data_IF_800988777378
#
_entry.id   IF_800988777378
#
_cell.length_a   1.000
_cell.length_b   1.000
_cell.length_c   1.000
_cell.angle_alpha   90.00
_cell.angle_beta   90.00
_cell.angle_gamma   90.00
#
_symmetry.space_group_name_H-M   'P 1'
#
loop_
_entity.id
_entity.type
_entity.pdbx_description
1 polymer ?
#
# COMPACT_ATOMS: atom_id res chain seq x y z
N UNK A 1 2.88 -13.28 -25.93
CA UNK A 1 1.83 -12.97 -25.68
C UNK A 1 1.21 -13.77 -25.17
N UNK A 2 0.79 -14.20 -23.99
CA UNK A 2 0.11 -14.99 -23.11
C UNK A 2 -1.63 -14.25 -23.39
N UNK A 3 -2.35 -15.84 -24.08
CA UNK A 3 -4.03 -15.25 -23.87
C UNK A 3 -4.20 -15.81 -22.59
N UNK A 4 -5.37 -15.32 -22.34
CA UNK A 4 -5.55 -15.67 -20.40
C UNK A 4 -6.75 -16.48 -21.30
N UNK A 5 -7.17 -17.07 -22.44
CA UNK A 5 -8.12 -18.10 -22.55
C UNK A 5 -7.32 -19.68 -23.06
N UNK A 6 -6.07 -19.37 -22.91
CA UNK A 6 -5.02 -20.74 -23.23
C UNK A 6 -4.61 -21.21 -22.37
N UNK A 7 -4.64 -20.16 -20.80
CA UNK A 7 -4.32 -21.07 -19.46
C UNK A 7 -5.62 -21.70 -19.10
N UNK A 8 -5.13 -23.00 -18.32
CA UNK A 8 -6.45 -23.95 -17.89
C UNK A 8 -7.29 -22.80 -16.36
N UNK A 9 -8.58 -22.64 -16.61
CA UNK A 9 -8.95 -22.34 -15.83
C UNK A 9 -9.34 -23.69 -14.57
N UNK A 10 -9.42 -23.63 -13.30
CA UNK A 10 -8.27 -22.44 -12.46
C UNK A 10 -7.14 -22.74 -13.08
N UNK A 11 -6.15 -21.77 -12.94
CA UNK A 11 -4.64 -21.65 -12.89
C UNK A 11 -3.95 -22.36 -11.66
N UNK A 12 -3.22 -23.19 -11.53
CA UNK A 12 -2.51 -23.81 -11.00
C UNK A 12 -1.10 -23.05 -10.92
N UNK A 13 -0.60 -23.32 -9.97
CA UNK A 13 0.71 -23.36 -9.83
C UNK A 13 1.91 -23.56 -10.84
N UNK A 14 1.63 -24.79 -10.64
CA UNK A 14 2.12 -25.87 -11.84
C UNK A 14 2.09 -25.96 -13.31
N UNK A 15 1.01 -25.05 -13.63
CA UNK A 15 0.34 -24.80 -14.87
C UNK A 15 1.22 -23.76 -15.28
N UNK A 16 1.48 -22.74 -14.55
CA UNK A 16 2.46 -21.67 -14.44
C UNK A 16 3.83 -21.48 -15.23
N UNK A 17 3.97 -22.95 -14.73
CA UNK A 17 6.20 -23.22 -14.85
C UNK A 17 6.24 -23.60 -16.37
N UNK A 18 5.21 -23.48 -17.27
CA UNK A 18 5.23 -24.23 -18.14
C UNK A 18 4.60 -23.44 -19.23
N UNK A 19 3.52 -22.53 -18.68
CA UNK A 19 2.60 -21.95 -19.88
C UNK A 19 3.17 -20.25 -19.58
N UNK A 20 3.63 -19.93 -18.38
CA UNK A 20 4.39 -18.35 -18.00
C UNK A 20 5.18 -18.26 -16.96
N UNK A 21 6.43 -19.00 -17.01
CA UNK A 21 7.49 -19.59 -16.36
C UNK A 21 8.38 -18.31 -15.56
N UNK A 22 7.72 -16.89 -16.26
CA UNK A 22 8.20 -15.45 -15.32
C UNK A 22 6.84 -15.31 -14.26
N UNK A 23 6.17 -15.59 -14.17
CA UNK A 23 4.92 -15.59 -13.51
C UNK A 23 5.14 -16.48 -12.61
N UNK A 24 5.37 -17.87 -12.81
CA UNK A 24 6.02 -18.74 -11.85
C UNK A 24 7.00 -18.19 -11.37
N UNK A 25 8.07 -17.67 -11.36
CA UNK A 25 8.84 -17.06 -11.08
C UNK A 25 8.66 -16.24 -10.14
N UNK A 26 7.97 -15.22 -10.12
CA UNK A 26 7.95 -14.12 -9.36
C UNK A 26 6.49 -14.53 -8.29
N UNK A 27 5.74 -15.72 -8.42
CA UNK A 27 4.91 -16.44 -7.13
C UNK A 27 5.39 -17.17 -6.42
N UNK A 28 6.68 -18.05 -7.00
CA UNK A 28 7.14 -18.96 -5.65
C UNK A 28 8.01 -17.84 -5.11
N UNK A 29 8.64 -17.12 -5.18
CA UNK A 29 9.53 -16.42 -4.81
C UNK A 29 8.57 -15.56 -3.26
N UNK A 30 7.49 -15.25 -3.64
CA UNK A 30 6.04 -14.96 -2.66
C UNK A 30 5.79 -15.95 -1.54
N UNK A 31 5.80 -15.69 -0.22
CA UNK A 31 5.46 -15.94 0.69
C UNK A 31 4.27 -16.99 0.27
N UNK A 32 3.38 -17.92 1.22
CA UNK A 32 2.14 -18.98 0.87
C UNK A 32 0.74 -18.02 0.67
N UNK A 33 0.72 -17.07 1.61
CA UNK A 33 -0.56 -16.32 1.78
C UNK A 33 -0.38 -15.47 0.52
N UNK A 34 0.97 -14.53 0.25
CA UNK A 34 0.81 -13.42 -0.91
C UNK A 34 0.30 -14.52 -2.31
N UNK A 35 1.25 -15.28 -2.70
CA UNK A 35 0.68 -16.24 -3.67
C UNK A 35 -0.54 -17.19 -3.45
N UNK A 36 -0.98 -17.02 -2.73
CA UNK A 36 -2.60 -17.67 -2.96
C UNK A 36 -3.57 -16.84 -3.31
N UNK A 37 -3.42 -15.60 -2.48
CA UNK A 37 -4.13 -14.21 -2.93
C UNK A 37 -4.08 -13.96 -4.61
N UNK A 38 -2.88 -13.82 -4.67
CA UNK A 38 -2.46 -13.45 -6.13
C UNK A 38 -2.97 -14.39 -7.77
N UNK A 39 -2.84 -15.59 -6.85
CA UNK A 39 -3.35 -16.73 -7.74
C UNK A 39 -4.47 -16.68 -7.53
N UNK A 40 -6.11 -16.11 -6.52
CA UNK A 40 -7.10 -16.04 -6.59
C UNK A 40 -7.44 -14.81 -7.33
N UNK A 41 -6.55 -14.06 -7.31
CA UNK A 41 -6.68 -12.36 -8.85
C UNK A 41 -6.46 -13.30 -9.68
N UNK A 42 -5.51 -13.99 -10.17
CA UNK A 42 -5.48 -13.97 -11.32
C UNK A 42 -6.48 -14.95 -11.77
N UNK A 43 -7.13 -15.57 -10.92
CA UNK A 43 -8.24 -16.58 -11.55
C UNK A 43 -9.57 -15.93 -11.10
N UNK A 44 -9.30 -14.52 -11.21
CA UNK A 44 -10.46 -13.84 -11.14
C UNK A 44 -11.39 -13.87 -10.14
N UNK A 45 -11.05 -14.07 -9.00
CA UNK A 45 -11.88 -14.84 -7.97
C UNK A 45 -11.54 -13.55 -6.93
N UNK A 46 -12.56 -12.68 -6.03
CA UNK A 46 -12.18 -11.99 -5.25
C UNK A 46 -11.91 -12.73 -3.69
N UNK A 47 -11.17 -11.93 -2.98
CA UNK A 47 -10.30 -12.27 -1.53
C UNK A 47 -11.17 -11.72 -0.14
N UNK A 48 -12.24 -11.39 -0.51
CA UNK A 48 -13.26 -10.82 0.63
C UNK A 48 -14.61 -10.44 0.69
N UNK A 49 -15.49 -10.48 1.64
CA UNK A 49 -15.86 -9.30 1.70
C UNK A 49 -16.35 -9.86 3.49
N UNK A 50 -15.35 -9.41 4.93
CA UNK A 50 -15.77 -9.62 5.80
C UNK A 50 -15.52 -8.20 6.48
N UNK A 51 -16.83 -8.39 7.04
CA UNK A 51 -17.66 -6.50 7.98
C UNK A 51 -17.00 -5.87 9.40
N UNK A 52 -16.99 -4.78 9.07
CA UNK A 52 -16.79 -4.19 10.73
C UNK A 52 -17.66 -4.48 11.66
N UNK A 53 -17.52 -5.00 12.67
CA UNK A 53 -18.46 -5.26 13.85
C UNK A 53 -18.15 -6.71 14.46
N UNK A 54 -17.04 -7.64 14.44
CA UNK A 54 -16.65 -8.59 14.98
C UNK A 54 -14.94 -8.94 15.10
N UNK A 55 -14.32 -8.38 14.07
CA UNK A 55 -12.83 -8.66 13.67
C UNK A 55 -12.00 -7.51 13.24
N UNK A 56 -11.55 -6.86 14.49
CA UNK A 56 -10.81 -5.77 14.59
C UNK A 56 -8.99 -5.88 14.59
N UNK A 57 -8.73 -7.37 14.43
CA UNK A 57 -7.95 -7.98 14.11
C UNK A 57 -7.48 -8.78 13.25
N UNK A 58 -8.71 -9.49 12.48
CA UNK A 58 -8.24 -9.79 11.37
C UNK A 58 -8.70 -9.33 10.18
N UNK A 59 -9.41 -8.51 9.90
CA UNK A 59 -9.50 -7.31 9.04
C UNK A 59 -8.68 -6.75 8.73
N UNK A 60 -7.85 -5.79 9.94
CA UNK A 60 -6.56 -5.35 9.86
C UNK A 60 -5.14 -5.96 9.01
N UNK A 61 -5.42 -7.26 9.50
CA UNK A 61 -4.23 -8.37 8.87
C UNK A 61 -4.41 -9.09 7.25
N UNK A 62 -5.97 -8.60 7.00
CA UNK A 62 -6.14 -9.17 5.66
C UNK A 62 -5.87 -7.79 4.51
N UNK A 63 -6.00 -6.40 5.19
CA UNK A 63 -6.10 -5.06 4.47
C UNK A 63 -4.51 -5.06 4.44
N UNK A 64 -3.98 -5.85 5.66
CA UNK A 64 -2.10 -5.28 5.32
C UNK A 64 -1.59 -6.63 4.81
N UNK A 65 -2.39 -7.46 4.24
CA UNK A 65 -1.81 -8.44 3.16
C UNK A 65 -1.59 -7.98 1.87
N UNK A 66 -3.09 -7.09 1.26
CA UNK A 66 -3.09 -6.20 0.19
C UNK A 66 -2.39 -6.14 -0.03
N UNK A 67 -2.42 -4.50 1.01
CA UNK A 67 -1.30 -3.62 1.05
C UNK A 67 0.22 -3.87 0.47
N UNK A 68 0.50 -5.22 1.35
CA UNK A 68 1.55 -5.87 1.32
C UNK A 68 1.92 -6.08 -0.32
N UNK A 69 1.14 -6.74 -0.61
CA UNK A 69 1.00 -7.23 -2.31
C UNK A 69 1.04 -5.64 -2.63
N UNK A 70 0.32 -4.74 -2.68
CA UNK A 70 0.91 -3.41 -3.74
C UNK A 70 1.98 -2.83 -3.55
N UNK A 71 2.51 -2.75 -2.35
CA UNK A 71 3.49 -1.87 -1.77
C UNK A 71 4.83 -2.45 -1.81
N UNK A 72 5.41 -4.25 -1.47
CA UNK A 72 7.10 -4.56 -2.10
C UNK A 72 6.58 -5.53 -3.28
N UNK A 73 5.29 -6.04 -3.37
CA UNK A 73 5.46 -6.67 -4.61
C UNK A 73 4.90 -6.13 -5.78
N UNK A 74 4.29 -4.84 -5.85
CA UNK A 74 3.53 -3.78 -6.86
C UNK A 74 2.61 -4.62 -7.94
N UNK A 75 1.92 -5.33 -7.07
CA UNK A 75 0.80 -6.25 -7.85
C UNK A 75 -0.54 -4.83 -7.79
N UNK A 76 -0.96 -4.73 -8.78
CA UNK A 76 -2.14 -4.09 -9.40
C UNK A 76 -3.28 -4.81 -9.27
N UNK A 77 -4.51 -4.39 -8.23
CA UNK A 77 -5.60 -4.51 -7.90
C UNK A 77 -6.70 -3.89 -7.68
N UNK A 78 -8.06 -3.96 -8.14
CA UNK A 78 -8.86 -3.22 -7.64
C UNK A 78 -9.78 -3.51 -6.13
N UNK A 79 -9.65 -2.40 -5.46
CA UNK A 79 -10.89 -2.57 -4.22
C UNK A 79 -12.16 -2.31 -4.89
N UNK A 80 -12.89 -2.48 -4.35
CA UNK A 80 -14.69 -2.62 -4.79
C UNK A 80 -15.29 -3.12 -3.42
N UNK A 81 -15.94 -1.46 -3.10
CA UNK A 81 -16.67 -1.55 -1.64
C UNK A 81 -17.79 -2.53 -1.74
N UNK A 82 -18.20 -3.21 -1.02
CA UNK A 82 -19.06 -4.33 -0.73
C UNK A 82 -20.34 -3.57 0.88
N UNK A 83 -21.36 -4.40 0.73
CA UNK A 83 -22.61 -3.84 1.36
C UNK A 83 -22.26 -3.68 3.00
N UNK A 84 -21.92 -2.44 3.62
CA UNK A 84 -21.73 -2.11 5.00
C UNK A 84 -19.95 -2.05 4.76
N UNK A 85 -19.77 -2.41 5.84
CA UNK A 85 -17.61 -1.85 6.24
C UNK A 85 -16.84 -2.61 5.39
N UNK A 86 -17.42 -3.53 3.90
CA UNK A 86 -16.60 -4.60 3.45
C UNK A 86 -16.33 -3.84 2.29
N UNK A 87 -15.12 -4.67 2.19
CA UNK A 87 -14.00 -4.20 0.44
C UNK A 87 -13.93 -5.78 0.16
N UNK A 88 -14.12 -6.28 -1.40
CA UNK A 88 -13.45 -7.07 -1.74
C UNK A 88 -12.54 -6.61 -2.47
N UNK A 89 -11.56 -7.60 -3.07
CA UNK A 89 -10.06 -7.34 -3.93
C UNK A 89 -9.99 -7.93 -5.19
N UNK A 90 -10.08 -7.85 -6.12
CA UNK A 90 -9.87 -8.83 -7.27
C UNK A 90 -8.91 -7.98 -8.60
N UNK A 91 -8.28 -8.82 -9.28
CA UNK A 91 -7.82 -8.34 -10.90
C UNK A 91 -8.90 -8.28 -11.69
N UNK A 92 -9.30 -6.99 -12.45
CA UNK A 92 -9.75 -6.82 -13.82
C UNK A 92 -9.03 -7.63 -14.94
N UNK A 93 -9.63 -8.12 -15.77
CA UNK A 93 -9.09 -8.92 -16.66
C UNK A 93 -8.03 -8.39 -17.42
N UNK A 94 -7.93 -6.88 -17.59
CA UNK A 94 -7.10 -6.11 -18.01
C UNK A 94 -5.64 -6.14 -17.12
N UNK A 95 -5.71 -6.08 -16.44
CA UNK A 95 -5.06 -6.46 -14.59
C UNK A 95 -4.23 -7.91 -15.07
N UNK A 96 -5.17 -8.61 -15.37
CA UNK A 96 -4.42 -10.10 -15.27
C UNK A 96 -3.87 -10.35 -16.78
N UNK A 97 -4.26 -9.35 -17.49
CA UNK A 97 -3.51 -9.74 -19.00
C UNK A 97 -1.87 -8.87 -18.75
N UNK A 98 -2.43 -7.56 -18.17
CA UNK A 98 -1.33 -6.64 -17.88
C UNK A 98 -0.23 -7.48 -17.38
N UNK A 99 -0.57 -8.54 -16.05
CA UNK A 99 -0.49 -9.36 -15.41
C UNK A 99 1.37 -10.29 -16.32
N UNK A 100 0.26 -11.13 -16.94
CA UNK A 100 1.04 -11.84 -17.86
C UNK A 100 1.79 -11.19 -18.92
N UNK A 101 1.38 -10.32 -19.70
CA UNK A 101 2.27 -9.48 -20.69
C UNK A 101 2.86 -8.39 -20.27
N UNK A 102 2.72 -7.66 -19.41
CA UNK A 102 3.23 -6.17 -19.11
C UNK A 102 3.38 -6.00 -17.62
N UNK A 103 4.27 -6.68 -17.22
CA UNK A 103 4.73 -6.70 -15.92
C UNK A 103 5.52 -5.97 -15.43
N UNK A 104 6.37 -5.50 -16.24
CA UNK A 104 6.95 -4.12 -15.72
C UNK A 104 6.53 -2.91 -15.82
N UNK A 105 5.80 -2.62 -17.06
CA UNK A 105 4.56 -1.42 -17.36
C UNK A 105 3.80 -1.48 -16.29
N UNK A 106 3.29 -2.74 -15.61
CA UNK A 106 2.51 -2.55 -14.47
C UNK A 106 2.84 -2.47 -13.07
N UNK A 107 4.16 -2.69 -12.58
CA UNK A 107 4.98 -2.34 -12.02
C UNK A 107 5.02 -0.81 -11.39
N UNK A 108 5.32 -0.45 -12.25
CA UNK A 108 5.77 0.99 -12.70
C UNK A 108 4.99 2.30 -12.65
N UNK A 109 3.47 1.40 -13.22
CA UNK A 109 2.04 2.08 -12.44
C UNK A 109 1.61 2.27 -11.56
N UNK A 110 2.12 1.33 -10.71
CA UNK A 110 1.67 0.69 -9.57
C UNK A 110 2.65 1.59 -8.41
N UNK A 111 4.24 1.60 -8.90
CA UNK A 111 4.69 2.42 -7.94
C UNK A 111 4.29 3.77 -8.16
N UNK A 112 4.40 4.44 -9.45
CA UNK A 112 3.43 5.73 -9.61
C UNK A 112 2.38 6.22 -8.33
N UNK A 113 1.52 5.14 -8.59
CA UNK A 113 -0.07 5.21 -7.61
C UNK A 113 0.38 5.44 -6.91
N UNK A 114 1.42 4.26 -5.84
CA UNK A 114 1.68 4.04 -4.63
C UNK A 114 1.97 5.67 -4.21
N UNK A 115 3.32 5.95 -4.53
CA UNK A 115 3.66 7.29 -4.52
C UNK A 115 3.21 8.63 -4.19
N UNK A 116 1.95 8.55 -5.40
CA UNK A 116 1.09 9.66 -5.25
C UNK A 116 -0.21 9.67 -4.05
N UNK A 117 0.04 8.28 -3.59
CA UNK A 117 -1.44 8.12 -2.88
C UNK A 117 -0.44 8.03 -1.21
N UNK A 118 0.75 8.26 -1.35
CA UNK A 118 1.82 8.21 0.02
C UNK A 118 2.14 9.99 -0.01
N UNK A 119 2.14 10.88 -0.50
CA UNK A 119 2.29 12.34 -0.97
C UNK A 119 0.89 13.07 -0.41
N UNK A 120 -0.43 12.44 -1.26
CA UNK A 120 -1.83 12.80 -0.48
C UNK A 120 -1.82 12.78 0.68
N UNK A 121 -1.49 11.54 1.16
CA UNK A 121 -1.70 10.98 2.51
C UNK A 121 -1.22 11.64 3.60
N UNK A 122 0.09 12.23 3.26
CA UNK A 122 1.35 13.55 4.06
C UNK A 122 0.70 14.42 3.96
N UNK A 123 0.36 14.78 2.73
CA UNK A 123 -0.34 16.67 2.61
C UNK A 123 -1.86 16.46 3.28
N UNK A 124 -2.63 15.30 3.54
CA UNK A 124 -3.86 15.79 4.10
C UNK A 124 -3.80 16.03 5.86
N UNK A 125 -2.39 14.90 6.23
CA UNK A 125 -1.94 14.75 7.92
C UNK A 125 -1.19 16.62 8.05
N UNK A 126 -0.49 16.74 7.32
CA UNK A 126 0.11 18.01 7.53
C UNK A 126 -0.74 19.24 7.98
N UNK A 127 -2.28 19.51 6.61
CA UNK A 127 -3.25 20.24 6.82
C UNK A 127 -4.06 19.84 8.37
N UNK A 128 -4.37 18.57 8.83
CA UNK A 128 -5.03 18.57 10.15
C UNK A 128 -3.90 19.44 11.31
N UNK A 129 -2.20 19.06 11.02
CA UNK A 129 -1.28 19.32 12.11
C UNK A 129 -1.35 20.70 12.37
N UNK A 130 -1.49 21.43 10.93
CA UNK A 130 -1.43 23.00 10.56
C UNK A 130 -2.99 23.58 11.64
N UNK A 131 -4.28 22.95 10.85
CA UNK A 131 -5.36 23.14 11.68
C UNK A 131 -5.60 22.92 13.09
N UNK A 132 -5.06 22.30 13.85
CA UNK A 132 -5.09 21.56 15.28
C UNK A 132 -4.16 22.62 16.24
N UNK A 133 -2.96 22.94 15.84
CA UNK A 133 -2.04 23.49 16.35
C UNK A 133 -1.59 25.05 15.51
N UNK A 134 -2.08 25.85 14.22
CA UNK A 134 -1.69 26.52 13.95
C UNK A 134 0.08 27.09 13.35
N UNK A 135 0.17 27.89 12.82
CA UNK A 135 1.18 27.98 12.40
C UNK A 135 2.36 28.25 13.41
N UNK A 136 2.07 29.09 14.02
CA UNK A 136 3.23 29.93 15.26
C UNK A 136 3.87 28.54 16.25
N UNK A 137 2.71 27.67 16.65
CA UNK A 137 2.93 26.59 17.39
C UNK A 137 3.64 25.56 16.64
N UNK A 138 3.55 25.52 15.04
CA UNK A 138 4.47 24.39 14.69
C UNK A 138 5.52 25.08 14.14
N UNK A 139 6.13 26.22 14.28
CA UNK A 139 7.48 26.99 13.98
C UNK A 139 8.01 26.62 15.22
N UNK A 140 7.11 26.80 16.49
CA UNK A 140 8.02 26.79 18.12
C UNK A 140 8.47 25.15 18.13
N UNK A 141 7.58 24.44 17.72
CA UNK A 141 8.23 22.97 17.88
C UNK A 141 9.23 22.73 16.87
N UNK A 142 8.86 23.00 15.79
CA UNK A 142 10.35 22.66 14.92
C UNK A 142 11.68 23.44 15.38
N UNK A 143 11.65 24.81 15.69
CA UNK A 143 12.61 25.36 16.45
C UNK A 143 13.33 24.51 17.78
N UNK A 144 12.51 24.48 18.17
CA UNK A 144 12.56 23.49 19.47
C UNK A 144 13.25 22.49 19.52
N UNK A 145 12.57 21.41 18.60
CA UNK A 145 13.36 20.43 18.33
C UNK A 145 14.65 19.92 17.37
N UNK A 146 14.64 21.12 16.92
CA UNK A 146 16.07 21.53 15.81
C UNK A 146 16.84 21.96 17.26
N UNK A 147 16.86 22.56 17.78
CA UNK A 147 18.16 22.91 18.67
C UNK A 147 18.20 21.61 20.15
N UNK A 148 17.18 21.10 20.26
CA UNK A 148 17.54 19.83 20.86
C UNK A 148 18.32 18.37 20.18
N UNK A 149 18.28 18.55 18.69
CA UNK A 149 18.93 17.69 17.72
C UNK A 149 20.52 18.30 17.57
N UNK A 150 20.66 19.82 17.54
CA UNK A 150 21.68 20.11 17.28
C UNK A 150 22.67 20.07 18.67
N UNK A 151 22.14 20.02 19.57
CA UNK A 151 23.18 19.60 20.96
C UNK A 151 23.80 21.11 21.29
N UNK A 152 22.55 22.46 21.75
CA UNK A 152 22.83 23.59 21.81
C UNK A 152 21.77 23.48 23.51
N UNK A 153 22.56 22.31 24.30
CA UNK A 153 21.90 22.01 25.90
C UNK A 153 22.64 22.88 26.85
N UNK A 154 23.55 23.84 26.45
CA UNK A 154 24.50 24.64 27.43
C UNK A 154 24.60 25.97 26.43
N UNK A 155 23.85 26.30 25.56
CA UNK A 155 24.23 27.45 24.72
C UNK A 155 22.61 28.97 25.45
N UNK A 156 24.18 29.48 25.97
CA UNK A 156 23.30 31.27 26.84
C UNK A 156 22.32 32.13 26.08
N UNK A 157 22.34 31.64 24.72
CA UNK A 157 20.68 32.33 23.67
C UNK A 157 19.68 32.10 23.90
N UNK A 158 19.81 30.64 24.35
CA UNK A 158 18.10 29.70 24.40
C UNK A 158 17.31 30.40 25.66
N UNK A 159 17.68 31.73 26.42
CA UNK A 159 16.97 32.24 27.30
C UNK A 159 16.24 33.48 26.86
N UNK A 160 17.43 33.73 25.68
CA UNK A 160 16.90 35.07 25.06
C UNK A 160 15.55 35.26 24.12
N UNK A 161 15.65 33.99 23.47
CA UNK A 161 14.92 33.98 22.13
C UNK A 161 14.25 32.48 21.99
N UNK A 162 13.63 32.27 23.74
CA UNK A 162 11.91 31.30 23.89
C UNK A 162 11.35 32.85 23.55
N UNK A 163 10.10 32.15 22.44
CA UNK A 163 9.04 32.63 22.48
C UNK A 163 7.99 32.63 24.03
N UNK A 164 8.06 33.85 24.29
CA UNK A 164 7.52 34.19 25.76
C UNK A 164 5.34 34.15 25.18
N UNK A 165 5.12 32.69 25.88
CA UNK A 165 3.70 32.68 26.10
C UNK A 165 2.96 34.01 26.05
N UNK A 166 2.60 33.93 24.73
CA UNK A 166 1.03 35.00 25.02
C UNK A 166 0.30 34.22 24.41
#
# INVERSE_FOLDING_TARGET
MINLNELPTPIHLDDLEKLAPAAFEELVRMNIIHRSIVLAWLNGRSTSPVGRGYADVEIDKEDAKHSHLKMKYFIDYRSKPELGRKVSHLMTEKQRLDFFNNRDSQRERVKCRVKKERVERWEKSLIKIYEHLGLERIKSIIATEHFKNTCAANDPIFDKEKPTKN
#
